data_IF_934849847731
#
_entry.id   IF_934849847731
#
_cell.length_a   1.000
_cell.length_b   1.000
_cell.length_c   1.000
_cell.angle_alpha   90.00
_cell.angle_beta   90.00
_cell.angle_gamma   90.00
#
_symmetry.space_group_name_H-M   'P 1'
#
loop_
_entity.id
_entity.type
_entity.pdbx_description
1 polymer ?
#
# COMPACT_ATOMS: atom_id res chain seq x y z
N UNK A 1 7.70 7.53 4.28
CA UNK A 1 7.24 6.05 3.61
C UNK A 1 6.32 5.61 2.95
N UNK A 2 5.45 5.29 4.78
CA UNK A 2 4.26 4.86 4.81
C UNK A 2 3.65 6.13 5.86
N UNK A 3 2.50 6.63 6.21
CA UNK A 3 1.63 7.33 7.04
C UNK A 3 0.53 6.25 7.61
N UNK A 4 0.11 7.34 8.78
CA UNK A 4 -1.33 6.27 9.32
C UNK A 4 -2.35 6.25 8.86
N UNK A 5 -2.71 7.16 7.85
CA UNK A 5 -4.10 7.35 7.13
C UNK A 5 -4.12 5.79 6.22
N UNK A 6 -2.46 5.87 5.72
CA UNK A 6 -2.82 4.69 4.58
C UNK A 6 -2.93 3.35 5.07
N UNK A 7 -2.31 3.47 6.97
CA UNK A 7 -2.25 2.17 7.46
C UNK A 7 -4.33 2.07 7.62
N UNK A 8 -4.37 2.99 8.31
CA UNK A 8 -6.37 2.78 8.79
C UNK A 8 -7.29 2.55 7.24
N UNK A 9 -6.80 3.22 6.23
CA UNK A 9 -7.42 2.86 5.21
C UNK A 9 -7.46 1.34 4.61
N UNK A 10 -6.29 0.46 4.76
CA UNK A 10 -6.11 -0.98 4.88
C UNK A 10 -6.29 -1.38 5.52
N UNK A 11 -7.05 -0.91 6.35
CA UNK A 11 -7.37 -1.94 7.18
C UNK A 11 -9.07 -2.02 6.84
N UNK A 12 -9.79 -0.89 6.73
CA UNK A 12 -10.71 -0.22 6.24
C UNK A 12 -11.16 -1.44 5.14
N UNK A 13 -10.25 -1.35 4.22
CA UNK A 13 -10.30 -1.99 2.95
C UNK A 13 -10.55 -3.07 2.86
N UNK A 14 -9.52 -3.87 3.99
CA UNK A 14 -9.21 -5.50 3.72
C UNK A 14 -10.40 -5.76 4.30
N UNK A 15 -11.05 -5.14 5.61
CA UNK A 15 -12.29 -5.34 6.45
C UNK A 15 -13.39 -5.79 5.01
N UNK A 16 -13.08 -4.68 4.40
CA UNK A 16 -14.37 -4.62 3.48
C UNK A 16 -14.59 -5.77 2.27
N UNK A 17 -13.51 -6.33 1.67
CA UNK A 17 -12.92 -7.36 1.40
C UNK A 17 -13.39 -8.35 1.27
N UNK A 18 -13.08 -8.95 3.14
CA UNK A 18 -13.25 -9.96 3.69
C UNK A 18 -14.73 -10.47 3.95
N UNK A 19 -15.60 -9.17 4.21
CA UNK A 19 -16.86 -8.94 4.22
C UNK A 19 -17.97 -8.97 2.66
N UNK A 20 -17.47 -8.29 1.92
CA UNK A 20 -18.22 -8.20 0.73
C UNK A 20 -18.52 -9.68 -0.25
N UNK A 21 -19.43 -9.79 -0.75
CA UNK A 21 -19.76 -11.23 -1.56
C UNK A 21 -18.25 -10.98 -2.59
N UNK A 22 -17.83 -12.32 -3.04
CA UNK A 22 -16.84 -11.93 -4.11
C UNK A 22 -17.53 -13.69 -4.63
N UNK A 23 -17.66 -13.21 -6.32
CA UNK A 23 -17.73 -14.31 -7.18
C UNK A 23 -17.06 -15.16 -7.55
N UNK A 24 -16.11 -16.34 -7.96
CA UNK A 24 -15.49 -17.16 -8.36
C UNK A 24 -14.69 -16.08 -9.32
N UNK A 25 -13.38 -16.05 -9.62
CA UNK A 25 -13.18 -15.42 -10.60
C UNK A 25 -12.33 -16.59 -11.50
N UNK A 26 -12.48 -16.03 -12.84
CA UNK A 26 -12.22 -17.35 -13.84
C UNK A 26 -10.90 -16.42 -14.79
N UNK A 27 -9.83 -16.81 -15.22
CA UNK A 27 -8.90 -15.85 -16.36
C UNK A 27 -9.57 -14.55 -16.80
N UNK A 28 -10.66 -15.16 -17.88
CA UNK A 28 -11.55 -13.99 -18.40
C UNK A 28 -11.66 -13.12 -17.29
N UNK A 29 -11.97 -13.13 -16.19
CA UNK A 29 -12.42 -12.24 -15.15
C UNK A 29 -11.53 -11.58 -14.98
N UNK A 30 -10.25 -12.01 -14.39
CA UNK A 30 -9.02 -11.94 -13.95
C UNK A 30 -8.52 -10.82 -15.10
N UNK A 31 -8.65 -10.80 -16.16
CA UNK A 31 -8.24 -9.93 -17.47
C UNK A 31 -9.26 -8.66 -17.22
N UNK A 32 -10.14 -8.44 -17.28
CA UNK A 32 -11.13 -7.83 -17.04
C UNK A 32 -10.76 -6.71 -15.45
N UNK A 33 -10.45 -7.51 -14.76
CA UNK A 33 -10.11 -6.39 -13.11
C UNK A 33 -8.80 -6.08 -13.61
N UNK A 34 -7.38 -6.73 -14.50
CA UNK A 34 -6.50 -5.83 -14.73
C UNK A 34 -6.26 -4.71 -15.76
N UNK A 35 -8.09 -5.01 -17.00
CA UNK A 35 -7.78 -3.83 -17.63
C UNK A 35 -8.10 -2.55 -16.32
N UNK A 36 -9.16 -2.65 -15.81
CA UNK A 36 -9.24 -1.25 -14.46
C UNK A 36 -7.96 -1.02 -13.97
N UNK A 37 -7.26 -2.24 -13.31
CA UNK A 37 -5.99 -1.11 -12.93
C UNK A 37 -5.28 -0.67 -14.17
N UNK A 38 -4.80 -1.06 -15.17
CA UNK A 38 -4.28 -0.77 -16.33
C UNK A 38 -4.88 1.09 -16.49
N UNK A 39 -6.07 1.16 -16.41
CA UNK A 39 -6.63 2.44 -16.19
C UNK A 39 -6.44 3.66 -15.60
N UNK A 40 -6.52 2.35 -13.98
CA UNK A 40 -6.14 3.43 -13.26
C UNK A 40 -5.10 4.42 -13.26
N UNK A 41 -4.09 2.90 -13.57
CA UNK A 41 -2.35 3.49 -13.59
C UNK A 41 -2.27 4.68 -14.46
N UNK A 42 -2.87 4.35 -15.32
CA UNK A 42 -2.03 5.45 -16.89
C UNK A 42 -3.46 6.40 -16.73
N UNK A 43 -4.38 6.52 -15.94
CA UNK A 43 -5.53 7.53 -16.14
C UNK A 43 -6.45 7.68 -15.32
N UNK A 44 -5.88 7.06 -14.09
CA UNK A 44 -7.00 7.38 -12.46
C UNK A 44 -7.11 8.81 -12.26
N UNK A 45 -6.32 9.89 -12.69
CA UNK A 45 -6.96 11.40 -11.81
C UNK A 45 -7.89 11.95 -13.43
N UNK A 46 -7.96 10.96 -14.67
CA UNK A 46 -8.83 11.35 -15.46
C UNK A 46 -10.22 11.47 -14.86
N UNK A 47 -10.71 12.99 -14.90
CA UNK A 47 -12.62 12.93 -14.59
C UNK A 47 -13.50 12.17 -15.71
N UNK A 48 -14.59 11.47 -14.93
CA UNK A 48 -15.11 10.35 -16.12
C UNK A 48 -14.81 9.31 -16.77
N UNK A 49 -13.48 8.73 -16.46
CA UNK A 49 -12.85 7.49 -16.50
C UNK A 49 -13.70 6.43 -16.23
N UNK A 50 -14.01 5.63 -16.66
CA UNK A 50 -15.82 4.54 -17.18
C UNK A 50 -14.22 3.19 -16.58
N UNK A 51 -14.86 2.83 -15.77
CA UNK A 51 -14.03 1.13 -15.08
C UNK A 51 -15.49 0.45 -15.34
N UNK A 52 -15.31 -1.06 -15.36
CA UNK A 52 -16.35 -2.05 -15.28
C UNK A 52 -16.32 -2.79 -14.34
N UNK A 53 -17.50 -3.37 -13.48
CA UNK A 53 -17.25 -4.34 -12.50
C UNK A 53 -17.83 -5.83 -13.10
N UNK A 54 -15.87 -6.35 -13.17
CA UNK A 54 -16.48 -7.42 -14.01
C UNK A 54 -16.51 -8.04 -15.82
N UNK A 55 -16.37 -8.97 -16.29
CA UNK A 55 -16.85 -8.85 -17.43
C UNK A 55 -18.31 -8.86 -18.22
N UNK A 56 -19.16 -8.97 -17.52
CA UNK A 56 -20.59 -8.93 -17.70
C UNK A 56 -21.32 -7.70 -16.67
N UNK A 57 -20.73 -7.12 -15.83
CA UNK A 57 -21.39 -6.39 -15.03
C UNK A 57 -21.40 -4.71 -15.37
N UNK A 58 -21.81 -4.09 -14.26
CA UNK A 58 -22.04 -2.79 -15.11
C UNK A 58 -20.52 -1.93 -14.93
N UNK A 59 -20.86 -0.52 -15.83
CA UNK A 59 -19.83 0.47 -16.06
C UNK A 59 -20.08 1.60 -14.89
N UNK A 60 -18.99 2.57 -14.57
CA UNK A 60 -19.31 3.56 -13.41
C UNK A 60 -18.20 4.07 -13.25
N UNK A 61 -18.47 5.51 -13.74
CA UNK A 61 -17.12 6.13 -13.40
C UNK A 61 -16.16 5.97 -11.89
N UNK A 62 -14.97 5.96 -12.67
CA UNK A 62 -13.81 5.88 -11.20
C UNK A 62 -14.92 6.67 -10.09
N UNK A 63 -15.35 7.66 -9.91
CA UNK A 63 -15.65 8.74 -9.03
C UNK A 63 -16.90 7.77 -8.49
N UNK A 64 -17.83 7.56 -9.12
CA UNK A 64 -19.08 7.07 -8.70
C UNK A 64 -18.75 5.51 -8.02
N UNK A 65 -17.75 5.22 -8.71
CA UNK A 65 -17.38 3.48 -8.13
C UNK A 65 -16.36 3.69 -6.41
N UNK A 66 -16.10 4.76 -6.48
CA UNK A 66 -15.26 5.02 -5.73
C UNK A 66 -15.90 5.46 -4.05
N UNK A 67 -16.75 5.92 -4.65
CA UNK A 67 -17.78 6.33 -3.81
C UNK A 67 -18.86 5.51 -2.97
N UNK A 68 -19.36 4.68 -4.18
CA UNK A 68 -20.24 3.61 -3.63
C UNK A 68 -19.09 2.33 -2.47
N UNK A 69 -17.95 2.56 -2.89
CA UNK A 69 -17.36 1.69 -1.75
C UNK A 69 -16.84 2.51 -0.54
N UNK A 70 -16.61 4.06 -0.49
CA UNK A 70 -16.41 4.75 0.68
C UNK A 70 -17.58 4.42 1.41
N UNK A 71 -18.85 4.50 0.87
CA UNK A 71 -20.35 4.47 1.91
C UNK A 71 -20.05 3.24 2.78
N UNK A 72 -19.55 2.30 2.26
CA UNK A 72 -19.35 1.00 3.05
C UNK A 72 -18.27 0.69 3.64
N UNK A 73 -16.61 1.79 3.47
CA UNK A 73 -16.00 1.85 4.45
C UNK A 73 -16.66 2.86 5.47
N UNK A 74 -17.64 3.94 5.58
CA UNK A 74 -17.81 4.70 6.30
C UNK A 74 -18.56 3.29 7.65
N UNK A 75 -19.25 2.99 7.32
CA UNK A 75 -19.92 1.77 7.86
C UNK A 75 -18.79 0.89 8.97
N UNK A 76 -17.65 0.87 8.59
CA UNK A 76 -16.49 -0.33 9.00
C UNK A 76 -15.69 1.06 9.61
N UNK A 77 -15.54 2.15 9.32
CA UNK A 77 -14.97 3.16 10.38
C UNK A 77 -15.77 3.44 11.42
N UNK A 78 -16.73 3.39 11.37
CA UNK A 78 -17.84 3.97 12.51
C UNK A 78 -17.75 2.20 13.43
N UNK A 79 -17.42 1.42 13.11
CA UNK A 79 -17.35 0.49 14.21
C UNK A 79 -15.84 0.03 14.78
N UNK A 80 -15.39 0.56 14.23
CA UNK A 80 -13.81 0.32 14.18
C UNK A 80 -13.40 1.54 15.56
N UNK A 81 -13.80 2.57 15.30
CA UNK A 81 -13.64 3.99 16.18
C UNK A 81 -14.59 3.50 17.31
N UNK A 82 -16.02 2.79 17.34
CA UNK A 82 -16.69 2.38 18.67
C UNK A 82 -15.75 1.78 19.42
N UNK A 83 -14.98 1.16 18.84
CA UNK A 83 -14.50 -0.31 19.77
C UNK A 83 -12.98 0.27 19.98
N UNK A 84 -12.29 1.68 19.72
CA UNK A 84 -11.04 2.15 19.76
C UNK A 84 -11.24 3.45 20.76
N UNK A 85 -12.63 4.02 20.68
CA UNK A 85 -13.34 4.73 21.74
C UNK A 85 -12.56 6.57 21.27
N UNK A 86 -12.32 6.07 20.08
CA UNK A 86 -11.94 7.67 19.10
C UNK A 86 -12.68 7.89 17.55
N UNK A 87 -12.09 8.84 16.84
CA UNK A 87 -12.71 8.99 15.48
C UNK A 87 -11.73 8.84 14.12
N UNK A 88 -10.64 8.23 14.21
CA UNK A 88 -9.40 8.18 13.62
C UNK A 88 -9.65 7.71 12.19
N UNK A 89 -10.71 6.63 12.62
CA UNK A 89 -10.96 5.81 10.81
C UNK A 89 -11.72 6.79 10.12
N UNK A 90 -12.55 7.37 10.70
CA UNK A 90 -13.63 8.12 10.33
C UNK A 90 -12.97 9.50 10.02
N UNK A 91 -12.30 9.94 10.72
CA UNK A 91 -11.09 11.21 10.35
C UNK A 91 -9.76 10.74 8.92
N UNK A 92 -9.49 9.31 8.95
CA UNK A 92 -9.11 8.90 7.78
C UNK A 92 -10.35 9.58 6.59
N UNK A 93 -11.25 8.44 6.28
CA UNK A 93 -12.03 8.31 5.53
C UNK A 93 -12.65 9.59 5.08
N UNK A 94 -12.68 10.84 5.84
CA UNK A 94 -13.20 11.97 5.48
C UNK A 94 -12.33 12.37 4.71
N UNK A 95 -11.05 12.06 5.24
CA UNK A 95 -9.91 12.68 4.25
C UNK A 95 -9.49 12.50 2.83
N UNK A 96 -9.50 10.91 3.03
CA UNK A 96 -9.61 10.28 1.24
C UNK A 96 -10.90 10.26 0.54
N UNK A 97 -11.90 10.95 1.09
CA UNK A 97 -12.81 11.06 0.28
C UNK A 97 -12.57 12.08 -0.38
N UNK A 98 -11.85 13.35 0.02
CA UNK A 98 -11.47 14.52 -0.60
C UNK A 98 -11.02 14.02 -1.89
N UNK A 99 -9.92 13.19 -1.99
CA UNK A 99 -9.38 13.05 -2.92
C UNK A 99 -10.27 12.14 -4.75
N UNK A 100 -11.02 11.48 -3.84
CA UNK A 100 -12.47 10.82 -4.93
C UNK A 100 -12.76 12.31 -5.60
N UNK A 101 -13.26 13.29 -4.70
CA UNK A 101 -13.77 14.46 -5.58
C UNK A 101 -12.81 15.43 -6.21
N UNK A 102 -11.85 15.55 -5.80
CA UNK A 102 -10.64 16.57 -6.44
C UNK A 102 -8.80 15.86 -6.17
N UNK A 103 -8.95 15.01 -7.73
CA UNK A 103 -7.82 14.76 -8.07
C UNK A 103 -6.89 14.50 -7.76
N UNK A 104 -6.50 16.44 -7.71
CA UNK A 104 -5.24 16.30 -7.45
C UNK A 104 -4.97 16.77 -6.29
N UNK A 105 -5.64 16.18 -5.19
CA UNK A 105 -5.22 15.85 -3.72
C UNK A 105 -4.86 14.60 -3.51
N UNK A 106 -4.59 13.99 -4.48
CA UNK A 106 -3.76 12.54 -4.50
C UNK A 106 -2.57 12.27 -4.42
N UNK A 107 -1.52 11.90 -3.70
CA UNK A 107 -0.51 11.39 -3.96
C UNK A 107 0.30 11.80 -5.11
N UNK A 108 -0.37 11.03 -6.34
CA UNK A 108 0.76 11.33 -7.52
C UNK A 108 0.10 12.75 -8.24
N UNK A 109 -1.60 13.65 -7.55
CA UNK A 109 -1.53 14.52 -8.15
C UNK A 109 -0.80 15.62 -7.64
N UNK A 110 -0.33 15.92 -6.36
CA UNK A 110 0.45 16.68 -5.59
C UNK A 110 2.21 16.44 -5.94
N UNK A 111 2.56 15.16 -6.12
CA UNK A 111 3.81 14.87 -6.27
C UNK A 111 3.85 15.63 -7.75
N UNK A 112 3.45 15.12 -8.69
CA UNK A 112 3.33 16.30 -9.75
C UNK A 112 3.34 17.39 -10.37
N UNK A 113 2.69 17.83 -9.25
CA UNK A 113 2.52 19.45 -9.41
C UNK A 113 3.75 20.30 -8.77
N UNK A 114 3.80 19.32 -7.89
CA UNK A 114 5.52 19.78 -7.20
C UNK A 114 7.05 19.68 -8.19
N UNK A 115 6.61 18.07 -8.58
CA UNK A 115 7.74 17.88 -9.74
C UNK A 115 8.06 18.80 -10.89
N UNK A 116 6.65 19.44 -11.54
CA UNK A 116 6.42 20.16 -12.57
C UNK A 116 7.17 21.59 -11.94
N UNK A 117 6.46 21.95 -10.82
CA UNK A 117 7.11 23.48 -10.08
C UNK A 117 8.71 23.46 -10.27
N UNK A 118 9.46 22.40 -9.45
CA UNK A 118 10.47 22.03 -9.50
C UNK A 118 11.64 22.11 -10.66
N UNK A 119 10.79 21.69 -11.82
CA UNK A 119 11.54 21.88 -12.89
C UNK A 119 12.22 20.40 -13.00
N UNK A 120 11.90 19.38 -12.46
CA UNK A 120 12.16 17.57 -11.99
C UNK A 120 12.13 16.91 -11.42
N UNK A 121 11.88 15.20 -11.37
CA UNK A 121 12.08 14.74 -10.36
C UNK A 121 13.10 14.58 -9.48
N UNK A 122 14.32 14.90 -9.87
CA UNK A 122 15.76 14.49 -8.86
C UNK A 122 15.11 15.84 -8.31
N UNK A 123 14.97 16.81 -8.77
CA UNK A 123 15.09 18.16 -7.44
C UNK A 123 14.62 17.57 -6.25
N UNK A 124 12.91 16.86 -6.54
CA UNK A 124 12.48 16.98 -5.56
C UNK A 124 12.85 15.39 -4.81
N UNK A 125 13.12 14.51 -5.16
CA UNK A 125 13.69 13.54 -4.61
C UNK A 125 14.94 13.56 -3.75
N UNK A 126 15.96 14.65 -4.19
CA UNK A 126 16.93 14.97 -3.77
C UNK A 126 16.15 15.64 -2.24
N UNK A 127 15.50 16.91 -2.41
CA UNK A 127 14.95 17.72 -1.33
C UNK A 127 14.39 16.72 -0.20
N UNK A 128 13.29 16.25 -0.72
CA UNK A 128 12.88 15.05 0.49
C UNK A 128 13.87 13.67 0.86
N UNK A 129 15.09 13.78 0.20
CA UNK A 129 16.32 12.66 0.69
C UNK A 129 16.79 13.35 1.99
N UNK A 130 17.20 14.86 1.57
CA UNK A 130 18.18 15.66 2.68
C UNK A 130 17.19 16.18 4.10
N UNK A 131 15.66 15.95 3.71
CA UNK A 131 14.87 16.66 4.66
C UNK A 131 14.34 15.49 5.62
N UNK A 132 14.12 14.03 4.98
CA UNK A 132 14.06 12.67 5.64
C UNK A 132 15.85 12.56 6.71
N UNK A 133 16.55 12.56 5.74
CA UNK A 133 17.80 12.12 6.39
C UNK A 133 17.97 13.24 7.62
N UNK A 134 18.28 14.80 7.62
CA UNK A 134 17.84 15.07 8.87
C UNK A 134 16.64 14.93 9.88
N UNK A 135 15.70 14.58 9.60
CA UNK A 135 14.67 14.32 10.55
C UNK A 135 15.44 12.63 11.08
N UNK A 136 15.60 12.23 10.63
CA UNK A 136 15.77 10.57 10.92
C UNK A 136 16.80 10.89 12.03
N UNK A 137 18.25 11.55 11.35
CA UNK A 137 19.31 11.73 12.42
C UNK A 137 19.03 12.13 14.01
N UNK A 138 18.25 13.08 13.90
CA UNK A 138 17.26 14.78 15.30
C UNK A 138 16.39 13.18 16.23
N UNK A 139 15.97 12.16 15.21
CA UNK A 139 14.90 11.52 16.04
C UNK A 139 15.72 10.27 17.30
N UNK A 140 14.91 10.43 18.23
CA UNK A 140 15.04 9.44 19.56
C UNK A 140 14.24 8.54 19.28
N UNK A 141 15.33 7.23 19.97
CA UNK A 141 14.65 5.94 20.35
C UNK A 141 13.20 5.92 20.81
N UNK A 142 11.85 5.55 20.46
CA UNK A 142 10.92 5.03 20.90
C UNK A 142 10.80 4.06 21.57
N UNK A 143 10.43 3.12 20.95
CA UNK A 143 10.18 1.45 21.56
C UNK A 143 11.14 0.67 21.47
N UNK A 144 12.36 0.77 20.83
CA UNK A 144 13.76 0.27 20.45
C UNK A 144 14.31 1.11 21.18
N UNK A 145 15.54 0.73 21.87
CA UNK A 145 16.63 1.42 22.41
C UNK A 145 17.94 1.09 21.54
N UNK A 146 19.15 1.67 21.36
CA UNK A 146 19.96 1.82 20.78
C UNK A 146 20.98 0.04 20.80
N UNK A 147 20.75 -0.18 22.56
CA UNK A 147 21.60 -1.39 22.97
C UNK A 147 20.86 -2.16 22.31
N UNK A 148 19.94 -2.65 22.09
CA UNK A 148 18.87 -3.85 21.51
C UNK A 148 19.12 -3.87 20.00
N UNK A 149 19.12 -2.73 19.58
CA UNK A 149 19.50 -2.99 17.81
C UNK A 149 20.81 -2.96 17.68
N UNK A 150 21.72 -2.69 18.33
CA UNK A 150 23.25 -3.37 18.23
C UNK A 150 23.52 -4.72 18.84
N UNK A 151 22.70 -4.91 19.68
CA UNK A 151 22.78 -6.29 19.86
C UNK A 151 22.19 -7.62 18.39
N UNK A 152 21.15 -6.84 18.14
CA UNK A 152 20.67 -7.35 16.78
C UNK A 152 21.65 -7.17 15.62
N UNK A 153 22.40 -6.69 15.64
CA UNK A 153 23.24 -7.07 14.56
C UNK A 153 24.47 -7.66 15.15
N UNK A 154 24.63 -8.00 16.17
CA UNK A 154 25.67 -9.44 16.41
C UNK A 154 25.29 -10.23 16.25
N UNK A 155 23.57 -10.28 16.83
CA UNK A 155 23.22 -11.96 16.79
C UNK A 155 23.06 -12.11 15.28
N UNK A 156 22.32 -11.51 14.60
CA UNK A 156 22.18 -11.87 12.98
C UNK A 156 23.44 -11.99 12.35
N UNK A 157 24.21 -11.34 12.54
CA UNK A 157 25.84 -12.02 11.86
C UNK A 157 26.32 -13.34 12.65
N UNK A 158 26.00 -13.59 14.00
CA UNK A 158 26.16 -14.83 14.42
C UNK A 158 25.54 -15.94 13.78
N UNK A 159 23.98 -15.59 13.67
CA UNK A 159 23.25 -16.85 12.54
C UNK A 159 23.19 -16.97 11.54
N UNK A 160 24.20 -16.24 10.53
CA UNK A 160 24.34 -16.14 9.48
C UNK A 160 25.48 -17.08 9.32
N UNK A 161 26.70 -16.86 10.24
CA UNK A 161 27.64 -18.04 10.67
C UNK A 161 27.32 -19.29 10.46
N UNK A 162 26.48 -19.07 11.65
CA UNK A 162 25.56 -20.86 11.97
C UNK A 162 25.06 -21.17 10.83
N UNK A 163 24.37 -20.67 10.15
CA UNK A 163 23.52 -21.40 9.05
C UNK A 163 24.93 -21.86 7.58
N UNK A 164 25.80 -20.76 7.51
CA UNK A 164 27.13 -20.96 5.99
C UNK A 164 27.64 -22.07 7.50
N UNK A 165 28.00 -22.37 8.80
CA UNK A 165 28.51 -23.45 9.20
C UNK A 165 28.15 -24.84 9.26
N UNK A 166 26.72 -24.71 8.92
CA UNK A 166 25.94 -25.72 8.84
C UNK A 166 25.48 -26.42 7.94
N UNK A 167 25.80 -25.52 6.57
CA UNK A 167 25.51 -26.46 5.22
C UNK A 167 25.90 -27.29 4.96
N UNK A 168 25.15 -28.58 4.01
CA UNK A 168 25.99 -29.69 4.31
C UNK A 168 25.97 -30.12 2.87
N UNK A 169 25.02 -29.56 1.89
CA UNK A 169 24.84 -29.84 0.42
C UNK A 169 25.95 -28.59 -0.04
N UNK A 170 26.71 -28.69 -1.09
CA UNK A 170 27.04 -27.34 -2.09
C UNK A 170 25.27 -26.86 -3.26
N UNK A 171 25.15 -25.48 -3.25
CA UNK A 171 24.56 -24.70 -3.49
C UNK A 171 23.48 -25.20 -4.29
N UNK A 172 24.57 -25.68 -5.51
CA UNK A 172 23.69 -26.72 -6.59
C UNK A 172 22.67 -27.97 -6.29
N UNK A 173 23.02 -28.56 -4.51
CA UNK A 173 22.54 -29.83 -4.89
C UNK A 173 21.24 -29.25 -3.74
N UNK A 174 21.25 -28.17 -3.17
CA UNK A 174 19.92 -27.57 -2.23
C UNK A 174 19.43 -26.69 -3.37
N UNK A 175 19.76 -26.48 -4.58
CA UNK A 175 18.92 -25.91 -5.23
C UNK A 175 18.16 -27.55 -6.05
N UNK A 176 18.07 -28.14 -6.16
CA UNK A 176 17.64 -29.30 -7.23
C UNK A 176 16.50 -30.02 -6.15
N UNK A 177 16.94 -30.07 -5.04
CA UNK A 177 16.19 -30.50 -3.87
C UNK A 177 15.23 -29.05 -3.18
N UNK A 178 15.42 -28.38 -3.20
CA UNK A 178 14.40 -27.15 -2.89
C UNK A 178 13.31 -27.45 -4.21
N UNK A 179 13.53 -27.32 -6.01
CA UNK A 179 13.06 -27.40 -6.76
C UNK A 179 12.32 -28.74 -7.10
N UNK A 180 12.49 -29.81 -6.38
CA UNK A 180 11.94 -31.24 -6.20
C UNK A 180 10.53 -31.05 -6.26
N UNK A 181 10.07 -30.56 -5.95
CA UNK A 181 8.35 -30.03 -6.06
C UNK A 181 7.57 -30.18 -7.44
N UNK A 182 8.58 -29.10 -8.50
CA UNK A 182 7.73 -28.80 -9.27
C UNK A 182 8.52 -29.79 -10.88
N UNK A 183 8.96 -31.02 -10.03
CA UNK A 183 9.32 -32.60 -11.21
C UNK A 183 8.28 -33.34 -10.90
#
# INVERSE_FOLDING_TARGET
GVNEDQVRFLDMFLTWTVLSDSAPMNDSEMACWKDNWNKIIEKGRKPGLELKIGCQGERLTQKAWAERVFEDLLVIAKEMDRVNGDDAYQQTHKRLSAMIDDPELTISGQLLAETKAAGGIGVIGCKLAVEHRETHLAHQYRFYTKQELDAEVERSVQAQKEIEANDKLSFSEYLEEYFSYLK
#
